data_IF_872388028181
#
_entry.id   IF_872388028181
#
_cell.length_a   1.000
_cell.length_b   1.000
_cell.length_c   1.000
_cell.angle_alpha   90.00
_cell.angle_beta   90.00
_cell.angle_gamma   90.00
#
_symmetry.space_group_name_H-M   'P 1'
#
loop_
_entity.id
_entity.type
_entity.pdbx_description
1 polymer ?
#
# COMPACT_ATOMS: atom_id res chain seq x y z
N UNK A 1 -5.96 -46.71 -8.94
CA UNK A 1 -6.87 -45.36 -7.75
C UNK A 1 -6.97 -44.09 -8.57
N UNK A 2 -8.78 -43.92 -9.37
CA UNK A 2 -9.06 -43.07 -10.26
C UNK A 2 -9.13 -42.18 -9.46
N UNK A 3 -8.92 -40.69 -9.44
CA UNK A 3 -9.00 -39.10 -9.07
C UNK A 3 -10.00 -38.73 -10.13
N UNK A 4 -10.93 -38.61 -10.12
CA UNK A 4 -11.86 -37.43 -10.82
C UNK A 4 -11.55 -36.20 -10.27
N UNK A 5 -11.56 -35.08 -11.58
CA UNK A 5 -11.09 -33.74 -11.07
C UNK A 5 -12.11 -32.65 -11.58
N UNK A 6 -13.04 -32.10 -10.88
CA UNK A 6 -14.22 -31.23 -11.52
C UNK A 6 -13.41 -30.54 -12.23
N UNK A 7 -14.57 -30.15 -12.76
CA UNK A 7 -14.38 -29.39 -14.47
C UNK A 7 -14.31 -27.95 -14.25
N UNK A 8 -13.97 -27.57 -13.37
CA UNK A 8 -13.70 -25.80 -12.73
C UNK A 8 -12.77 -25.89 -12.22
N UNK A 9 -11.62 -27.12 -12.42
CA UNK A 9 -9.82 -26.89 -12.03
C UNK A 9 -9.26 -26.88 -13.52
N UNK A 10 -8.93 -25.56 -14.14
CA UNK A 10 -7.76 -25.26 -14.64
C UNK A 10 -6.03 -26.10 -14.48
N UNK A 11 -5.73 -26.59 -14.88
CA UNK A 11 -4.68 -27.75 -14.68
C UNK A 11 -3.65 -26.68 -15.59
N UNK A 12 -3.04 -25.80 -14.91
CA UNK A 12 -1.51 -24.91 -15.60
C UNK A 12 -0.28 -26.17 -15.54
N UNK A 13 0.06 -26.68 -17.07
CA UNK A 13 1.20 -27.35 -16.87
C UNK A 13 2.40 -26.55 -17.68
N UNK A 14 3.68 -26.51 -16.54
CA UNK A 14 5.03 -25.72 -17.21
C UNK A 14 5.38 -26.35 -17.66
N UNK A 15 5.35 -26.72 -19.48
CA UNK A 15 5.97 -27.36 -20.17
C UNK A 15 7.52 -26.71 -20.87
N UNK A 16 8.96 -27.17 -20.63
CA UNK A 16 10.16 -26.63 -20.98
C UNK A 16 9.52 -26.61 -22.32
N UNK A 17 10.50 -26.10 -23.24
CA UNK A 17 10.03 -25.76 -24.81
C UNK A 17 11.18 -27.42 -25.78
N UNK A 18 11.40 -27.39 -24.93
CA UNK A 18 12.57 -29.03 -25.46
C UNK A 18 12.23 -30.30 -25.31
N UNK A 19 10.95 -30.09 -24.70
CA UNK A 19 9.70 -30.91 -23.89
C UNK A 19 8.17 -31.39 -24.73
N UNK A 20 7.71 -29.78 -25.65
CA UNK A 20 7.40 -29.40 -26.55
C UNK A 20 6.76 -30.48 -27.80
N UNK A 21 8.05 -30.70 -28.20
CA UNK A 21 7.96 -31.76 -29.82
C UNK A 21 7.92 -33.34 -29.03
N UNK A 22 7.38 -33.89 -27.69
CA UNK A 22 6.67 -35.36 -27.20
C UNK A 22 5.86 -35.53 -26.82
N UNK A 23 5.10 -34.07 -26.91
CA UNK A 23 3.85 -33.77 -26.77
C UNK A 23 3.22 -34.27 -28.03
N UNK A 24 1.49 -35.65 -27.60
CA UNK A 24 1.04 -35.99 -29.13
C UNK A 24 0.52 -35.37 -29.21
N UNK A 25 0.04 -35.39 -30.95
CA UNK A 25 -0.13 -34.89 -31.88
C UNK A 25 -1.38 -33.43 -32.26
N UNK A 26 -2.44 -34.35 -30.44
CA UNK A 26 -3.77 -34.23 -30.16
C UNK A 26 -3.33 -32.63 -29.55
N UNK A 27 -2.24 -32.60 -29.24
CA UNK A 27 -2.08 -31.00 -27.71
C UNK A 27 -1.23 -30.68 -28.72
N UNK A 28 -1.76 -29.78 -29.96
CA UNK A 28 -1.24 -28.77 -30.86
C UNK A 28 -1.38 -27.05 -30.34
N UNK A 29 -0.45 -26.68 -29.86
CA UNK A 29 -1.07 -25.50 -29.25
C UNK A 29 -1.28 -25.01 -30.45
N UNK A 30 -2.22 -23.82 -29.80
CA UNK A 30 -2.86 -23.06 -31.15
C UNK A 30 -2.67 -20.91 -30.33
N UNK A 31 -1.55 -20.57 -30.61
CA UNK A 31 -0.99 -19.22 -30.24
C UNK A 31 -2.47 -18.19 -30.29
N UNK A 32 -3.35 -18.09 -31.16
CA UNK A 32 -4.59 -17.41 -31.54
C UNK A 32 -5.01 -17.14 -30.14
N UNK A 33 -5.42 -18.36 -28.72
CA UNK A 33 -6.10 -17.69 -27.68
C UNK A 33 -5.10 -17.65 -26.59
N UNK A 34 -4.26 -17.40 -26.26
CA UNK A 34 -3.91 -16.90 -25.16
C UNK A 34 -4.11 -18.12 -23.60
N UNK A 35 -4.60 -19.36 -24.75
CA UNK A 35 -5.37 -20.24 -22.98
C UNK A 35 -5.37 -21.92 -23.63
N UNK A 36 -4.96 -23.08 -23.76
CA UNK A 36 -4.77 -24.33 -24.33
C UNK A 36 -6.02 -24.74 -22.99
N UNK A 37 -7.52 -25.04 -23.38
CA UNK A 37 -8.10 -26.23 -23.12
C UNK A 37 -7.51 -27.51 -22.68
N UNK A 38 -7.10 -28.26 -22.38
CA UNK A 38 -6.33 -29.77 -21.93
C UNK A 38 -7.22 -31.07 -21.88
N UNK A 39 -8.33 -31.24 -22.57
CA UNK A 39 -8.99 -32.78 -22.54
C UNK A 39 -7.87 -33.79 -22.74
N UNK A 40 -7.36 -34.49 -21.47
CA UNK A 40 -6.48 -35.09 -21.52
C UNK A 40 -7.57 -36.89 -21.87
N UNK A 41 -6.93 -37.38 -22.33
CA UNK A 41 -7.91 -38.82 -22.14
C UNK A 41 -7.18 -39.65 -21.31
N UNK A 42 -8.38 -40.22 -20.43
CA UNK A 42 -7.38 -40.91 -18.98
C UNK A 42 -7.17 -42.11 -19.32
N UNK A 43 -5.75 -42.18 -19.91
CA UNK A 43 -4.89 -43.63 -19.50
C UNK A 43 -3.73 -43.13 -19.76
N UNK A 44 -3.18 -42.15 -19.66
CA UNK A 44 -1.57 -41.36 -19.54
C UNK A 44 -1.31 -41.80 -18.23
N UNK A 45 -0.34 -42.77 -17.87
CA UNK A 45 0.37 -42.89 -16.84
C UNK A 45 1.45 -42.27 -16.43
N UNK A 46 1.09 -41.21 -16.23
CA UNK A 46 2.04 -40.21 -15.91
C UNK A 46 3.82 -40.77 -14.71
N UNK A 47 4.94 -40.94 -15.47
CA UNK A 47 6.30 -41.35 -14.70
C UNK A 47 5.94 -39.82 -13.40
N UNK A 48 6.23 -40.57 -12.40
CA UNK A 48 6.76 -39.90 -11.46
C UNK A 48 6.73 -37.82 -11.59
N UNK A 49 5.43 -37.17 -11.38
CA UNK A 49 5.35 -36.47 -10.99
C UNK A 49 5.44 -36.16 -9.53
N UNK A 50 6.73 -35.77 -8.93
CA UNK A 50 6.98 -35.28 -7.31
C UNK A 50 5.56 -34.06 -7.49
N UNK A 51 4.81 -34.56 -6.24
CA UNK A 51 3.44 -34.17 -5.88
C UNK A 51 2.96 -32.26 -6.51
N UNK A 52 2.68 -32.40 -6.99
CA UNK A 52 2.83 -30.70 -7.47
C UNK A 52 1.50 -30.31 -6.53
N UNK A 53 2.46 -29.16 -5.22
CA UNK A 53 1.83 -28.77 -4.37
C UNK A 53 0.35 -28.29 -4.87
N UNK A 54 -0.73 -28.15 -4.31
CA UNK A 54 -2.17 -28.08 -4.71
C UNK A 54 -2.14 -26.57 -3.98
N UNK A 55 -1.86 -25.29 -5.39
CA UNK A 55 -1.99 -24.39 -4.68
C UNK A 55 -3.25 -23.31 -4.47
N UNK A 56 -3.73 -24.19 -3.25
CA UNK A 56 -5.07 -23.11 -2.82
C UNK A 56 -5.61 -21.91 -3.53
N UNK A 57 -6.89 -22.25 -4.31
CA UNK A 57 -7.01 -21.16 -4.78
C UNK A 57 -7.28 -19.99 -3.74
N UNK A 58 -6.43 -18.72 -4.19
CA UNK A 58 -5.92 -17.47 -3.52
C UNK A 58 -7.76 -17.25 -3.20
N UNK A 59 -7.98 -17.34 -2.27
CA UNK A 59 -9.53 -16.48 -1.71
C UNK A 59 -9.21 -14.93 -1.79
N UNK A 60 -9.66 -14.50 -3.00
CA UNK A 60 -9.15 -13.08 -3.05
C UNK A 60 -9.92 -12.42 -2.19
N UNK A 61 -9.19 -12.18 -1.07
CA UNK A 61 -9.43 -11.16 0.34
C UNK A 61 -10.46 -9.95 -0.47
N UNK A 62 -11.38 -9.66 0.64
CA UNK A 62 -12.54 -8.24 0.31
C UNK A 62 -11.76 -7.00 -0.36
N UNK A 63 -10.58 -6.77 0.22
CA UNK A 63 -9.58 -5.46 -0.67
C UNK A 63 -9.62 -5.99 -1.55
N UNK A 64 -8.67 -7.26 -2.21
CA UNK A 64 -8.68 -7.36 -3.98
C UNK A 64 -10.27 -7.10 -4.69
N UNK A 65 -11.08 -7.96 -4.07
CA UNK A 65 -12.03 -7.46 -4.63
C UNK A 65 -12.55 -6.02 -5.09
N UNK A 66 -11.99 -5.29 -4.51
CA UNK A 66 -11.81 -3.36 -4.58
C UNK A 66 -11.01 -2.90 -5.11
N UNK A 67 -9.89 -3.65 -5.52
CA UNK A 67 -8.85 -3.41 -6.13
C UNK A 67 -7.85 -2.43 -5.29
N UNK A 68 -8.24 -2.72 -4.24
CA UNK A 68 -7.55 -1.51 -3.54
C UNK A 68 -5.86 -2.47 -3.03
N UNK A 69 -4.89 -1.92 -3.49
CA UNK A 69 -3.35 -2.65 -2.75
C UNK A 69 -3.21 -2.10 -1.69
N UNK A 70 -2.43 -2.97 -0.58
CA UNK A 70 -1.78 -2.38 1.02
C UNK A 70 -1.82 -0.92 0.67
N UNK A 71 -1.10 -0.89 -0.33
CA UNK A 71 -0.67 0.83 -0.04
C UNK A 71 -1.84 2.10 -0.48
N UNK A 72 -2.63 1.92 -1.31
CA UNK A 72 -3.54 2.53 -1.29
C UNK A 72 -3.97 2.48 -0.50
N UNK A 73 -4.73 1.97 0.06
CA UNK A 73 -5.44 1.70 1.72
C UNK A 73 -4.72 2.55 2.57
N UNK A 74 -3.26 2.74 2.36
CA UNK A 74 -2.32 3.27 3.59
C UNK A 74 -2.44 5.05 3.11
N UNK A 75 -2.39 4.68 1.85
CA UNK A 75 -2.36 6.36 1.06
C UNK A 75 -4.17 6.84 1.32
N UNK A 76 -4.87 6.12 1.37
CA UNK A 76 -6.46 6.59 1.44
C UNK A 76 -6.45 7.20 3.09
N UNK A 77 -6.14 6.22 3.76
CA UNK A 77 -6.09 6.91 5.37
C UNK A 77 -5.39 8.06 5.78
N UNK A 78 -4.07 7.93 4.89
CA UNK A 78 -3.69 9.40 5.44
C UNK A 78 -3.95 10.40 4.67
N UNK A 79 -4.70 10.23 3.73
CA UNK A 79 -5.25 11.40 2.93
C UNK A 79 -6.86 11.78 3.68
N UNK A 80 -7.59 11.22 4.20
CA UNK A 80 -8.47 11.19 4.43
C UNK A 80 -8.62 12.05 5.99
N UNK A 81 -7.48 11.58 6.75
CA UNK A 81 -6.70 11.64 7.86
C UNK A 81 -6.36 13.28 7.60
N UNK A 82 -5.47 13.38 6.88
CA UNK A 82 -4.98 14.81 6.63
C UNK A 82 -6.38 15.99 5.99
N UNK A 83 -7.07 15.51 5.11
CA UNK A 83 -7.84 16.18 4.35
C UNK A 83 -9.19 16.64 5.59
N UNK A 84 -9.65 15.52 6.39
CA UNK A 84 -10.52 15.36 7.64
C UNK A 84 -10.03 17.02 9.11
N UNK A 85 -8.53 17.15 9.27
CA UNK A 85 -8.50 17.87 9.91
C UNK A 85 -8.09 18.97 9.62
N UNK A 86 -7.64 19.50 7.72
CA UNK A 86 -7.46 20.82 7.68
C UNK A 86 -8.89 22.09 7.86
N UNK A 87 -10.00 21.47 7.89
CA UNK A 87 -11.28 22.61 8.07
C UNK A 87 -10.93 23.32 9.83
N UNK A 88 -10.74 22.15 10.51
CA UNK A 88 -9.99 22.29 12.41
C UNK A 88 -8.57 23.09 12.75
N UNK A 89 -7.80 22.62 11.12
CA UNK A 89 -6.70 24.03 10.94
C UNK A 89 -6.65 25.09 10.56
N UNK A 90 -7.14 25.30 9.61
CA UNK A 90 -6.93 25.95 8.63
C UNK A 90 -8.42 27.27 8.37
N UNK A 91 -9.36 26.52 8.64
CA UNK A 91 -10.59 27.79 8.47
C UNK A 91 -11.05 28.04 10.36
N UNK A 92 -11.02 27.54 10.84
CA UNK A 92 -11.60 27.57 12.56
C UNK A 92 -10.43 26.87 13.35
N UNK A 93 -9.08 27.82 13.53
CA UNK A 93 -8.22 26.90 14.65
C UNK A 93 -8.75 26.56 16.06
N UNK A 94 -9.68 27.49 16.93
CA UNK A 94 -10.01 27.49 17.55
C UNK A 94 -10.80 25.90 17.98
N UNK A 95 -11.25 25.02 17.09
CA UNK A 95 -11.86 24.01 17.11
C UNK A 95 -10.60 22.86 17.98
N UNK A 96 -9.58 22.87 16.68
CA UNK A 96 -8.22 22.62 16.91
C UNK A 96 -7.33 22.15 18.32
N UNK A 97 -7.31 23.77 18.58
CA UNK A 97 -6.90 23.91 20.13
C UNK A 97 -7.56 23.91 21.45
N UNK A 98 -9.01 23.87 21.16
CA UNK A 98 -9.79 23.55 22.22
C UNK A 98 -9.46 21.94 23.03
N UNK A 99 -9.25 21.19 21.43
CA UNK A 99 -8.95 19.91 21.88
C UNK A 99 -7.47 19.88 22.46
N UNK A 100 -6.51 20.14 22.05
CA UNK A 100 -5.21 19.57 21.82
C UNK A 100 -4.28 20.99 23.46
N UNK A 101 -5.21 22.37 23.81
CA UNK A 101 -4.58 23.10 24.85
C UNK A 101 -5.65 22.47 26.59
N UNK A 102 -4.55 22.84 27.55
CA UNK A 102 -5.43 22.71 28.93
C UNK A 102 -6.55 23.47 29.18
N UNK A 103 -6.25 25.09 28.75
CA UNK A 103 -7.20 26.10 28.83
C UNK A 103 -7.28 26.90 27.64
N UNK A 104 -8.85 27.03 27.78
CA UNK A 104 -9.29 28.35 26.49
C UNK A 104 -8.51 29.62 26.68
N UNK A 105 -7.49 30.01 28.06
CA UNK A 105 -7.00 30.70 28.03
C UNK A 105 -5.82 31.01 27.33
N UNK A 106 -4.96 29.74 26.72
CA UNK A 106 -4.13 29.97 25.72
C UNK A 106 -4.59 30.14 24.70
N UNK A 107 -5.47 30.36 24.09
CA UNK A 107 -6.02 30.40 22.63
C UNK A 107 -5.64 31.88 22.53
N UNK A 108 -4.34 32.21 22.16
CA UNK A 108 -4.52 33.65 21.58
C UNK A 108 -4.34 33.50 20.06
N UNK A 109 -3.69 35.32 19.61
CA UNK A 109 -3.86 35.00 18.56
C UNK A 109 -2.68 34.56 17.57
N UNK A 110 -1.40 33.97 18.68
CA UNK A 110 -0.28 33.87 18.39
C UNK A 110 -0.34 32.14 17.97
N UNK A 111 -1.11 31.47 18.79
CA UNK A 111 -1.01 30.30 18.70
C UNK A 111 -2.70 29.44 17.44
N UNK A 112 -3.62 30.73 17.29
CA UNK A 112 -4.08 30.67 15.86
C UNK A 112 -3.52 30.52 14.93
N UNK A 113 -2.43 31.60 14.56
CA UNK A 113 -1.44 31.61 13.74
C UNK A 113 -0.76 30.43 13.12
N UNK A 114 -0.18 30.16 14.44
CA UNK A 114 0.96 28.78 14.75
C UNK A 114 -0.14 27.36 13.89
N UNK A 115 -1.29 27.43 14.27
CA UNK A 115 -2.26 25.99 14.31
C UNK A 115 -2.48 26.31 11.94
N UNK A 116 -2.72 27.66 11.95
CA UNK A 116 -3.12 27.67 10.57
C UNK A 116 -2.06 27.02 10.16
N UNK A 117 -0.56 27.81 10.01
CA UNK A 117 0.47 27.37 9.43
C UNK A 117 0.69 26.25 9.59
N UNK A 118 0.68 25.54 10.51
CA UNK A 118 0.40 23.73 10.30
C UNK A 118 -0.55 23.24 9.59
N UNK A 119 -1.72 24.10 9.45
CA UNK A 119 -2.40 23.42 8.65
C UNK A 119 -2.08 23.32 7.39
N UNK A 120 -1.35 25.02 7.11
CA UNK A 120 -1.11 24.99 5.55
C UNK A 120 0.28 23.49 5.00
N UNK A 121 1.34 23.16 6.29
CA UNK A 121 2.11 22.04 6.10
C UNK A 121 1.67 21.05 5.95
N UNK A 122 0.42 20.73 7.00
CA UNK A 122 -0.59 19.62 6.12
C UNK A 122 -0.85 19.37 4.78
N UNK A 123 -1.85 20.42 4.93
CA UNK A 123 -2.17 20.89 3.49
C UNK A 123 -1.41 20.33 2.28
N UNK A 124 -0.19 21.03 2.53
CA UNK A 124 1.20 20.89 0.92
C UNK A 124 1.72 19.26 1.15
N UNK A 125 2.08 18.86 2.47
CA UNK A 125 2.22 17.19 2.30
C UNK A 125 1.35 16.39 2.13
N UNK A 126 -0.39 16.77 1.72
CA UNK A 126 -0.78 16.25 1.41
C UNK A 126 -0.85 15.30 0.20
N UNK A 127 -0.71 16.63 -0.93
CA UNK A 127 -0.56 16.94 -2.58
C UNK A 127 0.22 15.70 -2.74
N UNK A 128 1.74 15.53 -2.19
CA UNK A 128 2.58 14.03 -3.10
C UNK A 128 1.70 12.70 -2.80
N UNK A 129 1.02 12.98 -1.50
CA UNK A 129 0.16 12.00 -1.39
C UNK A 129 -0.99 11.56 -1.84
N UNK A 130 -1.66 12.37 -2.47
CA UNK A 130 -2.63 12.53 -3.60
C UNK A 130 -1.67 12.20 -5.01
N UNK A 131 -1.07 12.92 -4.94
CA UNK A 131 -0.34 12.21 -6.40
C UNK A 131 0.53 10.94 -6.64
N UNK A 132 0.61 10.00 -5.43
CA UNK A 132 1.10 8.99 -5.57
C UNK A 132 0.39 7.87 -5.41
N UNK A 133 -1.05 8.08 -5.64
CA UNK A 133 -2.60 6.89 -5.86
C UNK A 133 -2.48 6.94 -7.14
N UNK A 134 -2.04 7.21 -8.48
CA UNK A 134 -1.76 6.09 -9.53
C UNK A 134 -0.81 5.11 -9.51
N UNK A 135 -1.37 3.94 -9.62
CA UNK A 135 -0.30 2.82 -10.03
C UNK A 135 0.67 2.95 -10.85
N UNK A 136 2.27 2.30 -10.61
CA UNK A 136 3.29 3.00 -11.60
C UNK A 136 2.86 2.21 -12.43
N UNK A 137 3.05 3.13 -13.71
CA UNK A 137 3.24 2.24 -15.49
C UNK A 137 4.49 1.37 -15.57
N UNK A 138 4.55 0.68 -16.61
CA UNK A 138 5.67 -0.68 -17.06
C UNK A 138 6.82 0.61 -17.45
N UNK A 139 8.27 0.55 -16.81
CA UNK A 139 9.31 1.15 -17.77
C UNK A 139 9.73 2.57 -17.15
N UNK A 140 10.07 3.23 -18.11
CA UNK A 140 10.70 4.53 -17.21
C UNK A 140 9.92 5.09 -16.39
N UNK A 141 8.75 5.82 -16.76
CA UNK A 141 7.86 6.34 -16.28
C UNK A 141 7.32 5.96 -15.57
N UNK A 142 6.89 4.38 -15.18
CA UNK A 142 6.78 3.95 -13.85
C UNK A 142 8.25 3.69 -12.62
N UNK A 143 9.16 4.02 -13.02
CA UNK A 143 10.32 4.26 -11.95
C UNK A 143 10.62 5.27 -11.51
N UNK A 144 9.88 6.51 -12.59
CA UNK A 144 9.74 7.54 -11.79
C UNK A 144 8.79 7.89 -10.83
N UNK A 145 7.76 7.29 -11.02
CA UNK A 145 6.57 7.21 -10.33
C UNK A 145 6.98 6.56 -8.75
N UNK A 146 7.73 5.24 -8.82
CA UNK A 146 8.41 5.08 -7.88
C UNK A 146 8.81 5.71 -7.03
N UNK A 147 10.20 6.21 -7.46
CA UNK A 147 10.84 7.05 -6.79
C UNK A 147 10.58 8.09 -6.28
N UNK A 148 8.95 9.01 -6.96
CA UNK A 148 8.44 9.91 -6.20
C UNK A 148 7.77 9.87 -5.09
N UNK A 149 6.78 8.12 -5.41
CA UNK A 149 6.48 7.62 -4.00
C UNK A 149 6.92 7.53 -2.65
N UNK A 150 8.81 6.86 -2.94
CA UNK A 150 9.34 6.42 -2.20
C UNK A 150 9.65 8.12 -1.48
N UNK A 151 10.19 9.35 -1.95
CA UNK A 151 10.62 10.39 -1.70
C UNK A 151 9.24 10.79 -1.16
N UNK A 152 8.15 11.09 -1.47
CA UNK A 152 6.54 11.30 -0.52
C UNK A 152 7.24 10.72 0.55
N UNK A 153 7.55 9.61 0.78
CA UNK A 153 7.25 8.72 2.10
C UNK A 153 8.50 8.98 3.22
N UNK A 154 9.52 9.58 2.70
CA UNK A 154 10.97 9.80 3.75
C UNK A 154 10.50 11.44 3.71
N UNK A 155 10.18 11.85 3.16
CA UNK A 155 9.94 13.52 3.20
C UNK A 155 8.89 13.35 4.55
N UNK A 156 7.69 13.12 4.71
CA UNK A 156 6.94 12.62 5.56
C UNK A 156 7.02 11.59 6.77
N UNK A 157 7.66 11.12 6.48
CA UNK A 157 8.80 10.24 7.60
C UNK A 157 10.15 10.96 8.55
N UNK A 158 10.35 11.79 7.83
CA UNK A 158 11.25 12.89 7.99
C UNK A 158 10.50 13.76 9.77
N UNK A 159 8.94 14.32 9.28
CA UNK A 159 8.49 15.01 9.77
C UNK A 159 8.18 14.27 10.97
N UNK A 160 7.74 12.89 11.07
CA UNK A 160 6.73 11.75 12.01
C UNK A 160 8.29 11.54 12.77
N UNK A 161 9.25 11.53 12.85
CA UNK A 161 10.38 11.40 13.64
C UNK A 161 10.86 12.50 14.54
N UNK A 162 10.44 13.39 13.50
CA UNK A 162 10.62 15.35 14.47
C UNK A 162 9.55 15.48 15.00
N UNK A 163 8.14 15.25 14.88
CA UNK A 163 6.96 15.29 15.71
C UNK A 163 6.71 15.00 16.75
N UNK A 164 7.24 13.35 16.55
CA UNK A 164 6.99 12.39 17.50
C UNK A 164 8.00 12.59 18.89
N UNK A 165 9.10 12.66 18.08
CA UNK A 165 10.25 13.11 19.09
C UNK A 165 10.13 14.22 20.15
N UNK A 166 9.12 14.99 19.32
CA UNK A 166 9.47 16.61 20.31
C UNK A 166 8.41 16.48 21.13
N UNK A 167 6.96 15.48 20.97
CA UNK A 167 5.67 15.21 21.91
C UNK A 167 6.54 14.17 22.65
N UNK A 168 7.17 13.52 22.56
CA UNK A 168 8.09 12.42 23.26
C UNK A 168 8.54 12.79 24.61
N UNK A 169 9.88 14.37 24.01
CA UNK A 169 10.56 15.02 25.19
C UNK A 169 9.82 15.87 25.55
N UNK A 170 8.51 16.73 25.23
CA UNK A 170 7.61 17.28 26.23
C UNK A 170 7.20 16.67 27.23
N UNK A 171 6.81 15.27 26.99
CA UNK A 171 6.16 14.54 27.41
C UNK A 171 6.63 14.16 28.93
N UNK A 172 7.97 13.65 28.04
CA UNK A 172 8.71 13.16 29.33
C UNK A 172 9.78 14.27 30.15
N UNK A 173 9.72 15.68 30.03
CA UNK A 173 10.23 16.82 30.73
C UNK A 173 9.29 16.66 32.20
N UNK A 174 7.61 16.83 31.81
CA UNK A 174 6.83 16.84 32.86
C UNK A 174 6.53 18.50 33.28
N UNK A 175 7.06 19.32 32.61
CA UNK A 175 7.11 20.80 32.29
C UNK A 175 5.65 20.90 31.96
N UNK A 176 4.94 21.95 32.84
CA UNK A 176 3.69 22.66 32.33
C UNK A 176 4.14 23.51 30.60
N UNK A 177 3.55 22.74 29.46
CA UNK A 177 3.55 23.38 28.10
C UNK A 177 2.09 23.83 27.68
N UNK A 178 1.22 23.95 28.49
CA UNK A 178 -0.09 24.28 28.41
C UNK A 178 -0.36 23.16 27.75
N UNK A 179 0.05 22.30 27.01
CA UNK A 179 -1.02 21.04 25.62
C UNK A 179 -1.20 19.58 26.58
N UNK A 180 -2.52 19.47 26.84
CA UNK A 180 -2.89 18.44 27.25
C UNK A 180 -2.14 16.86 27.03
N UNK A 181 -1.78 16.20 28.75
CA UNK A 181 -1.19 15.12 27.90
C UNK A 181 -1.65 14.21 27.30
N UNK A 182 -2.69 14.10 27.35
CA UNK A 182 -3.47 12.80 26.45
C UNK A 182 -3.14 12.99 24.63
N UNK A 183 -2.67 14.56 24.52
CA UNK A 183 -2.26 15.04 23.10
C UNK A 183 -1.02 15.06 22.85
N UNK A 184 0.13 15.10 23.70
CA UNK A 184 1.51 14.36 23.57
C UNK A 184 1.62 12.85 23.47
N UNK A 185 1.15 12.41 24.35
CA UNK A 185 1.08 10.32 24.39
C UNK A 185 0.56 9.90 23.03
N UNK A 186 -0.64 10.59 22.97
CA UNK A 186 -1.63 9.99 21.45
C UNK A 186 -0.84 10.60 20.37
N UNK A 187 -0.18 12.03 20.53
CA UNK A 187 0.54 12.32 19.32
C UNK A 187 1.68 11.78 19.02
N UNK A 188 3.00 11.24 19.83
CA UNK A 188 3.82 10.31 19.82
C UNK A 188 3.67 8.95 19.11
N UNK A 189 2.69 7.96 19.95
CA UNK A 189 2.16 6.94 19.61
C UNK A 189 1.52 6.99 18.06
N UNK A 190 0.57 8.08 17.45
CA UNK A 190 0.38 8.06 16.52
C UNK A 190 1.61 8.50 15.29
N UNK A 191 2.47 9.36 15.87
CA UNK A 191 3.45 9.44 15.13
C UNK A 191 4.16 8.36 14.70
N UNK A 192 4.83 7.40 15.72
CA UNK A 192 5.40 6.06 15.60
C UNK A 192 4.56 5.06 14.74
N UNK A 193 3.58 4.76 14.70
CA UNK A 193 2.75 3.94 13.69
C UNK A 193 2.54 4.28 12.63
N UNK A 194 2.40 5.73 12.41
CA UNK A 194 2.48 6.31 11.10
C UNK A 194 4.07 6.12 10.47
N UNK A 195 5.32 6.12 11.09
CA UNK A 195 6.94 5.91 10.92
C UNK A 195 6.92 4.21 10.87
N UNK A 196 6.55 3.41 11.63
CA UNK A 196 5.99 2.27 11.63
C UNK A 196 5.72 1.88 9.72
N UNK A 197 4.24 1.80 9.59
CA UNK A 197 3.85 1.95 8.19
C UNK A 197 4.76 2.64 7.15
N UNK A 198 5.09 3.09 6.88
CA UNK A 198 6.40 3.95 6.40
C UNK A 198 7.68 2.99 6.37
N UNK A 199 8.02 2.39 7.73
CA UNK A 199 9.36 1.62 7.27
C UNK A 199 8.53 0.16 6.76
N UNK A 200 7.61 0.05 6.72
CA UNK A 200 7.08 -1.33 6.17
C UNK A 200 6.95 -0.78 4.97
N UNK A 201 6.67 -0.11 4.09
CA UNK A 201 6.82 -0.11 2.62
C UNK A 201 8.26 0.69 2.23
N UNK A 202 9.13 0.71 2.85
CA UNK A 202 10.35 1.41 2.64
C UNK A 202 11.16 0.36 2.45
N UNK A 203 11.66 0.00 3.39
CA UNK A 203 12.42 -1.35 4.39
C UNK A 203 12.16 -2.85 4.09
N UNK A 204 10.75 -2.69 4.90
CA UNK A 204 10.74 -4.16 4.87
C UNK A 204 10.30 -4.56 3.41
N UNK A 205 9.03 -4.17 3.39
CA UNK A 205 7.74 -5.17 1.98
C UNK A 205 8.15 -3.65 0.99
N UNK A 206 9.26 -3.61 0.45
CA UNK A 206 9.19 -2.53 -0.79
C UNK A 206 8.50 -2.59 -2.14
N UNK A 207 8.00 -3.69 -2.05
CA UNK A 207 7.67 -4.25 -3.34
C UNK A 207 6.00 -3.81 -3.37
N UNK A 208 5.51 -3.75 -1.88
CA UNK A 208 3.96 -3.50 -1.70
C UNK A 208 4.05 -1.42 -2.31
N UNK A 209 4.65 -1.00 -2.22
CA UNK A 209 5.02 0.00 -2.81
C UNK A 209 4.72 -0.04 -4.42
N UNK A 210 5.56 -0.60 -4.99
CA UNK A 210 6.27 -1.19 -6.55
C UNK A 210 5.14 -1.58 -6.85
N UNK A 211 3.98 -2.36 -6.22
CA UNK A 211 2.97 -3.35 -7.54
C UNK A 211 2.15 -2.18 -8.35
N UNK A 212 3.05 -3.14 -9.83
CA UNK A 212 2.01 -2.85 -10.96
C UNK A 212 1.42 -4.19 -11.38
N UNK A 213 0.09 -3.74 -11.75
CA UNK A 213 -1.15 -4.63 -12.08
C UNK A 213 -0.29 -5.86 -12.90
N UNK A 214 -0.77 -6.88 -12.29
CA UNK A 214 -0.37 -7.90 -13.05
C UNK A 214 -0.97 -8.94 -14.13
N UNK A 215 -1.00 -7.86 -15.30
CA UNK A 215 -2.07 -8.20 -16.13
C UNK A 215 -1.24 -7.20 -17.35
N UNK A 216 -0.78 -6.47 -17.60
CA UNK A 216 -0.41 -5.35 -19.10
C UNK A 216 0.41 -5.76 -19.43
N UNK A 217 1.77 -6.36 -18.60
CA UNK A 217 3.07 -6.63 -19.76
C UNK A 217 3.44 -7.73 -20.45
N UNK A 218 2.54 -8.62 -20.56
CA UNK A 218 2.59 -9.69 -21.26
C UNK A 218 2.43 -9.42 -23.03
N UNK A 219 2.08 -8.16 -23.66
CA UNK A 219 2.12 -8.13 -25.06
C UNK A 219 2.36 -7.15 -25.79
N UNK A 220 3.72 -6.91 -25.91
CA UNK A 220 4.41 -6.40 -27.44
C UNK A 220 5.91 -6.72 -27.15
N UNK A 221 6.39 -7.55 -27.44
CA UNK A 221 7.56 -7.94 -27.84
C UNK A 221 7.15 -8.62 -29.38
N UNK A 222 7.17 -7.47 -30.09
CA UNK A 222 7.47 -7.47 -32.00
C UNK A 222 8.59 -6.54 -31.70
#
# INVERSE_FOLDING_TARGET
>A
MTYKIPAYLQLHLIVNNDQLSQLPPRLQYNESKGSVAIEVPIDITLPNLETTHLVEPVVPSAMASLGLTPFRLALLAEILGNISSLPSLLLNPDIALHIILKSPTLITPATRVLTRIFGGVVAGLTIPLILSWPNPRSGNAGEQQRGFRKAAYLVQGTGEVFLGALFAWLWLTGEDHGVKELFLVGGTVNMAVLLGLRWVFLAWKPHLLEHTEAGEGKGKTQ
#
